data_IF_542454916341
#
_entry.id   IF_542454916341
#
_cell.length_a   1.000
_cell.length_b   1.000
_cell.length_c   1.000
_cell.angle_alpha   90.00
_cell.angle_beta   90.00
_cell.angle_gamma   90.00
#
_symmetry.space_group_name_H-M   'P 1'
#
loop_
_entity.id
_entity.type
_entity.pdbx_description
1 polymer ?
#
# COMPACT_ATOMS: atom_id res chain seq x y z
N UNK A 1 8.19 25.28 -27.73
CA UNK A 1 8.80 24.33 -27.18
C UNK A 1 8.42 23.51 -27.09
N UNK A 2 8.56 22.19 -27.61
CA UNK A 2 8.00 20.65 -27.81
C UNK A 2 8.42 20.15 -26.70
N UNK A 3 6.95 19.83 -26.24
CA UNK A 3 6.83 18.67 -24.31
C UNK A 3 7.68 17.46 -24.74
N UNK A 4 8.80 17.72 -24.13
CA UNK A 4 9.25 16.02 -24.70
C UNK A 4 8.82 14.98 -24.54
N UNK A 5 8.03 14.77 -23.29
CA UNK A 5 7.27 13.31 -23.19
C UNK A 5 5.91 13.88 -22.48
N UNK A 6 5.04 13.21 -22.98
CA UNK A 6 3.81 13.78 -21.87
C UNK A 6 3.50 12.78 -20.48
N UNK A 7 2.92 12.82 -19.27
CA UNK A 7 2.76 12.05 -18.26
C UNK A 7 2.26 10.68 -18.48
N UNK A 8 0.94 10.74 -19.45
CA UNK A 8 0.54 9.76 -20.06
C UNK A 8 1.57 8.60 -20.63
N UNK A 9 2.65 9.42 -22.25
CA UNK A 9 3.52 8.41 -22.14
C UNK A 9 4.82 7.96 -21.78
N UNK A 10 5.23 8.73 -20.81
CA UNK A 10 5.83 8.61 -19.53
C UNK A 10 5.11 7.01 -18.80
N UNK A 11 3.70 6.55 -18.25
CA UNK A 11 3.72 5.72 -18.10
C UNK A 11 4.03 4.27 -18.79
N UNK A 12 3.47 5.09 -20.26
CA UNK A 12 3.45 3.78 -21.61
C UNK A 12 5.23 3.26 -21.87
N UNK A 13 5.82 4.02 -21.57
CA UNK A 13 7.07 3.67 -21.99
C UNK A 13 8.15 2.92 -20.56
N UNK A 14 7.84 3.42 -19.46
CA UNK A 14 8.38 3.06 -18.03
C UNK A 14 7.43 2.49 -17.08
N UNK A 15 6.56 2.32 -16.94
CA UNK A 15 5.62 1.78 -16.19
C UNK A 15 4.86 0.34 -16.93
N UNK A 16 4.18 0.91 -18.41
CA UNK A 16 3.66 -0.73 -18.36
C UNK A 16 4.09 -2.04 -19.03
N UNK A 17 5.29 -1.77 -19.73
CA UNK A 17 6.20 -2.74 -20.19
C UNK A 17 6.79 -3.52 -19.29
N UNK A 18 7.42 -2.86 -18.21
CA UNK A 18 7.77 -3.93 -17.01
C UNK A 18 6.22 -5.06 -16.53
N UNK A 19 5.32 -3.67 -16.12
CA UNK A 19 4.21 -4.51 -15.90
C UNK A 19 3.29 -5.77 -16.34
N UNK A 20 3.67 -5.81 -17.78
CA UNK A 20 3.50 -6.52 -18.91
C UNK A 20 4.52 -7.49 -19.20
N UNK A 21 5.67 -7.39 -18.96
CA UNK A 21 6.98 -8.51 -18.84
C UNK A 21 6.72 -8.99 -17.64
N UNK A 22 6.62 -8.88 -16.63
CA UNK A 22 6.34 -9.04 -15.18
C UNK A 22 5.16 -10.21 -15.07
N UNK A 23 4.29 -9.05 -15.65
CA UNK A 23 2.65 -9.81 -15.57
C UNK A 23 2.68 -11.34 -16.33
N UNK A 24 3.25 -11.27 -17.36
CA UNK A 24 3.49 -12.73 -18.38
C UNK A 24 4.22 -13.60 -17.97
N UNK A 25 5.53 -13.28 -17.52
CA UNK A 25 6.35 -14.10 -16.68
C UNK A 25 5.46 -14.65 -15.36
N UNK A 26 5.12 -13.83 -15.03
CA UNK A 26 4.21 -14.73 -13.15
C UNK A 26 3.06 -15.79 -13.77
N UNK A 27 2.18 -15.49 -15.03
CA UNK A 27 1.11 -16.49 -15.71
C UNK A 27 1.77 -17.47 -16.52
N UNK A 28 3.31 -17.42 -16.58
CA UNK A 28 3.63 -18.38 -17.19
C UNK A 28 4.39 -19.64 -16.64
N UNK A 29 5.08 -18.88 -15.14
CA UNK A 29 5.88 -19.70 -14.08
C UNK A 29 4.91 -20.59 -13.40
N UNK A 30 5.11 -21.56 -12.87
CA UNK A 30 4.66 -22.53 -12.45
C UNK A 30 5.09 -22.72 -10.87
N UNK A 31 6.12 -22.19 -10.63
CA UNK A 31 6.48 -21.44 -9.12
C UNK A 31 6.56 -20.11 -8.69
N UNK A 32 5.83 -19.37 -9.79
CA UNK A 32 5.42 -18.00 -9.25
C UNK A 32 4.31 -17.56 -8.80
N UNK A 33 3.92 -17.10 -8.18
CA UNK A 33 2.44 -16.67 -7.40
C UNK A 33 1.49 -15.90 -8.85
N UNK A 34 0.53 -16.63 -8.68
CA UNK A 34 -0.59 -16.51 -10.06
C UNK A 34 -1.75 -16.99 -9.44
N UNK A 35 -2.89 -16.09 -9.87
CA UNK A 35 -4.38 -17.32 -9.79
C UNK A 35 -5.09 -16.13 -8.84
N UNK A 36 -6.31 -16.59 -7.86
CA UNK A 36 -7.18 -15.62 -7.53
C UNK A 36 -6.56 -14.59 -6.27
N UNK A 37 -6.30 -15.41 -5.02
CA UNK A 37 -5.40 -15.01 -3.57
C UNK A 37 -4.25 -14.11 -4.32
N UNK A 38 -3.45 -14.17 -4.60
CA UNK A 38 -2.24 -13.13 -5.43
C UNK A 38 -3.03 -12.11 -5.97
N UNK A 39 -3.98 -12.33 -6.85
CA UNK A 39 -4.41 -10.63 -7.84
C UNK A 39 -5.48 -10.09 -6.54
N UNK A 40 -5.97 -10.63 -5.82
CA UNK A 40 -7.16 -10.42 -5.14
C UNK A 40 -6.10 -9.05 -4.11
N UNK A 41 -4.88 -9.56 -3.59
CA UNK A 41 -4.01 -8.44 -3.14
C UNK A 41 -3.52 -7.93 -3.54
N UNK A 42 -3.57 -7.61 -4.98
CA UNK A 42 -3.03 -6.42 -5.82
C UNK A 42 -4.51 -5.75 -6.38
N UNK A 43 -5.61 -6.50 -6.39
CA UNK A 43 -6.59 -5.34 -6.30
C UNK A 43 -7.25 -4.72 -5.06
N UNK A 44 -6.69 -4.91 -4.07
CA UNK A 44 -7.21 -4.23 -2.41
C UNK A 44 -5.88 -3.53 -2.44
N UNK A 45 -4.60 -3.64 -2.47
CA UNK A 45 -4.09 -2.61 -2.78
C UNK A 45 -3.77 -1.57 -3.56
N UNK A 46 -4.25 -1.90 -4.85
CA UNK A 46 -4.80 -0.98 -5.72
C UNK A 46 -5.73 -0.03 -5.42
N UNK A 47 -6.72 -0.20 -4.50
CA UNK A 47 -8.04 0.32 -4.46
C UNK A 47 -7.47 0.96 -2.98
N UNK A 48 -7.02 0.40 -2.22
CA UNK A 48 -6.56 1.01 -0.91
C UNK A 48 -5.36 2.01 -0.99
N UNK A 49 -4.66 2.28 -2.08
CA UNK A 49 -3.51 3.42 -2.66
C UNK A 49 -4.53 4.29 -3.52
N UNK A 50 -5.18 4.51 -4.13
CA UNK A 50 -6.41 5.02 -4.74
C UNK A 50 -7.11 5.59 -3.78
N UNK A 51 -7.91 5.32 -2.85
CA UNK A 51 -8.57 5.89 -1.88
C UNK A 51 -7.69 6.31 -0.47
N UNK A 52 -6.28 5.78 -0.36
CA UNK A 52 -5.45 6.55 0.68
C UNK A 52 -4.43 7.91 0.14
N UNK A 53 -3.85 7.57 -0.73
CA UNK A 53 -3.26 8.64 -1.34
C UNK A 53 -4.00 9.82 -2.17
N UNK A 54 -4.80 9.35 -2.65
CA UNK A 54 -5.88 10.54 -3.11
C UNK A 54 -6.00 12.10 -2.43
N UNK A 55 -6.14 11.93 -1.33
CA UNK A 55 -6.54 12.95 -0.31
C UNK A 55 -4.96 14.02 0.17
N UNK A 56 -4.50 13.07 0.41
CA UNK A 56 -2.74 13.20 0.45
C UNK A 56 -1.82 14.00 -0.56
N UNK A 57 -1.93 13.69 -2.11
CA UNK A 57 -1.79 13.61 -3.12
C UNK A 57 -2.15 15.16 -3.74
N UNK A 58 -3.25 15.42 -3.42
CA UNK A 58 -3.92 16.56 -4.06
C UNK A 58 -3.70 17.50 -2.99
N UNK A 59 -3.62 17.41 -1.63
CA UNK A 59 -3.01 18.59 -0.61
C UNK A 59 -1.95 18.90 -1.21
N UNK A 60 -0.87 18.04 -1.01
CA UNK A 60 0.60 18.44 -1.21
C UNK A 60 0.77 18.80 -2.60
N UNK A 61 -0.03 18.90 -3.90
CA UNK A 61 -0.35 19.30 -5.15
C UNK A 61 -0.91 21.02 -4.70
N UNK A 62 -1.99 21.25 -3.94
CA UNK A 62 -2.04 22.27 -3.39
C UNK A 62 -1.30 23.34 -2.86
N UNK A 63 -0.50 22.61 -2.15
CA UNK A 63 0.31 22.95 -1.29
C UNK A 63 1.84 23.23 -2.09
N UNK A 64 1.57 23.26 -2.97
CA UNK A 64 3.16 23.52 -4.00
C UNK A 64 4.44 22.75 -3.82
N UNK A 65 4.19 21.67 -3.28
CA UNK A 65 5.24 20.43 -3.31
C UNK A 65 5.69 20.06 -4.60
N UNK A 66 4.76 19.63 -5.29
CA UNK A 66 5.46 19.61 -6.59
C UNK A 66 4.50 20.32 -7.65
N UNK A 67 4.73 20.15 -8.99
CA UNK A 67 3.82 20.94 -9.91
C UNK A 67 4.55 19.96 -11.09
N UNK A 68 3.19 20.25 -12.30
CA UNK A 68 3.39 19.52 -13.83
C UNK A 68 3.62 20.62 -14.63
N UNK A 69 4.81 19.74 -15.40
CA UNK A 69 5.22 21.36 -16.94
C UNK A 69 4.36 21.15 -17.75
N UNK A 70 4.24 22.65 -18.60
CA UNK A 70 3.11 23.04 -19.35
C UNK A 70 2.90 21.47 -20.68
N UNK A 71 1.53 21.50 -20.42
CA UNK A 71 0.83 20.42 -21.56
C UNK A 71 1.23 19.46 -21.81
N UNK A 72 1.96 18.73 -20.01
CA UNK A 72 2.37 17.34 -20.13
C UNK A 72 1.26 16.56 -19.51
N UNK A 73 0.24 16.66 -19.44
CA UNK A 73 -1.36 16.73 -18.37
C UNK A 73 -2.01 16.55 -19.16
N UNK A 74 -2.97 15.49 -19.27
CA UNK A 74 -3.81 15.45 -19.99
C UNK A 74 -5.03 15.76 -19.56
N UNK A 75 -5.66 15.98 -18.17
CA UNK A 75 -6.66 16.49 -17.17
C UNK A 75 -6.19 16.61 -15.96
N UNK A 76 -7.15 17.39 -14.94
CA UNK A 76 -7.02 17.31 -13.73
C UNK A 76 -8.06 16.58 -12.91
N UNK A 77 -8.04 16.01 -11.71
CA UNK A 77 -9.38 15.95 -10.98
C UNK A 77 -8.92 16.62 -9.64
N UNK A 78 -9.48 17.34 -9.37
CA UNK A 78 -9.38 18.51 -8.30
C UNK A 78 -7.75 19.26 -8.85
N UNK A 79 -6.99 19.14 -7.80
CA UNK A 79 -5.45 19.43 -8.15
C UNK A 79 -4.44 18.14 -9.10
N UNK A 80 -4.90 17.00 -8.52
CA UNK A 80 -3.94 15.82 -9.60
C UNK A 80 -4.07 15.64 -11.03
N UNK A 81 -3.38 15.66 -11.82
CA UNK A 81 -3.40 14.87 -13.17
C UNK A 81 -3.75 13.53 -12.85
N UNK A 82 -4.61 13.10 -13.98
CA UNK A 82 -6.10 11.74 -13.99
C UNK A 82 -4.46 10.56 -13.88
N UNK A 83 -3.27 11.37 -14.93
CA UNK A 83 -2.17 10.20 -14.72
C UNK A 83 -1.63 9.89 -13.29
N UNK A 84 -1.93 10.48 -12.12
CA UNK A 84 -1.43 9.95 -11.01
C UNK A 84 -2.49 9.23 -10.47
N UNK A 85 -3.75 9.29 -10.52
CA UNK A 85 -4.53 8.49 -10.16
C UNK A 85 -3.90 7.20 -11.04
N UNK A 86 -3.68 7.01 -11.90
CA UNK A 86 -3.57 6.26 -12.86
C UNK A 86 -2.49 5.34 -12.40
N UNK A 87 -1.31 6.16 -11.73
CA UNK A 87 0.36 5.49 -11.13
C UNK A 87 -0.28 5.24 -9.85
N UNK A 88 -0.88 5.47 -9.00
CA UNK A 88 -1.59 5.16 -7.89
C UNK A 88 -2.14 3.19 -8.19
N UNK A 89 -2.61 2.83 -9.42
CA UNK A 89 -2.52 1.69 -10.03
C UNK A 89 -1.39 0.90 -10.04
N UNK A 90 -1.20 1.67 -11.34
CA UNK A 90 0.45 1.68 -11.91
C UNK A 90 1.27 0.83 -10.68
N UNK A 91 1.87 1.51 -10.23
CA UNK A 91 2.84 1.19 -9.03
C UNK A 91 3.14 0.04 -7.80
N UNK A 92 1.81 -0.08 -7.37
CA UNK A 92 1.41 -1.18 -7.01
C UNK A 92 1.29 -2.51 -7.80
N UNK A 93 0.79 -2.49 -9.09
CA UNK A 93 0.53 -3.84 -9.68
C UNK A 93 2.19 -4.00 -10.13
N UNK A 94 2.97 -2.94 -10.47
CA UNK A 94 4.78 -3.29 -10.96
C UNK A 94 5.27 -3.92 -9.82
N UNK A 95 4.92 -3.60 -8.49
CA UNK A 95 5.80 -4.06 -7.11
C UNK A 95 5.45 -5.00 -7.00
N UNK A 96 4.27 -5.70 -7.04
CA UNK A 96 3.26 -6.83 -6.80
C UNK A 96 3.69 -8.19 -7.98
N UNK A 97 3.61 -7.41 -8.97
CA UNK A 97 4.16 -8.58 -10.17
C UNK A 97 6.11 -8.50 -10.11
N UNK A 98 6.94 -7.88 -9.72
CA UNK A 98 7.50 -8.47 -9.41
C UNK A 98 8.10 -8.97 -8.04
N UNK A 99 7.49 -8.78 -7.00
CA UNK A 99 7.17 -9.64 -6.06
C UNK A 99 6.84 -10.83 -6.03
N UNK A 100 5.95 -11.56 -7.21
CA UNK A 100 5.24 -12.63 -7.69
C UNK A 100 6.41 -13.47 -7.72
N UNK A 101 7.61 -12.93 -8.47
CA UNK A 101 8.75 -14.10 -9.00
C UNK A 101 8.96 -14.55 -7.83
N UNK A 102 9.14 -14.27 -6.51
CA UNK A 102 10.06 -14.76 -5.70
C UNK A 102 8.82 -15.45 -4.24
N UNK A 103 8.01 -16.25 -4.41
CA UNK A 103 6.78 -16.49 -3.90
C UNK A 103 7.52 -17.47 -2.59
N UNK A 104 7.32 -16.93 -1.53
CA UNK A 104 8.02 -17.05 -0.10
C UNK A 104 6.64 -16.86 0.68
N UNK A 105 5.87 -18.08 1.20
CA UNK A 105 4.69 -18.22 2.44
C UNK A 105 5.88 -19.41 3.50
N UNK A 106 5.82 -18.34 4.62
CA UNK A 106 6.64 -19.39 5.66
C UNK A 106 5.49 -19.32 6.75
N UNK A 107 5.61 -20.98 6.80
CA UNK A 107 4.57 -21.96 7.70
C UNK A 107 4.55 -21.39 9.31
N UNK A 108 3.85 -19.98 9.46
CA UNK A 108 3.74 -19.22 10.84
C UNK A 108 2.55 -19.16 11.09
N UNK A 109 2.11 -19.51 12.32
CA UNK A 109 0.67 -18.94 12.98
C UNK A 109 0.08 -17.51 13.14
N UNK A 110 -0.76 -16.93 12.41
CA UNK A 110 -1.57 -15.85 12.97
C UNK A 110 -1.65 -15.32 14.31
N UNK A 111 -1.12 -16.13 15.44
CA UNK A 111 -1.30 -15.72 16.98
C UNK A 111 0.67 -15.72 16.84
N UNK A 112 0.33 -13.95 17.11
CA UNK A 112 1.68 -13.05 16.90
C UNK A 112 1.67 -12.62 18.56
N UNK A 113 2.38 -12.82 19.47
CA UNK A 113 2.53 -12.35 21.05
C UNK A 113 2.01 -10.57 20.85
N UNK A 114 1.33 -10.38 22.02
CA UNK A 114 0.54 -8.71 21.89
C UNK A 114 1.85 -7.46 22.38
N UNK A 115 3.24 -8.46 22.83
CA UNK A 115 4.04 -7.29 22.53
C UNK A 115 4.97 -7.19 21.31
N UNK A 116 5.13 -7.81 20.27
CA UNK A 116 5.52 -7.71 19.61
C UNK A 116 4.33 -6.80 18.21
N UNK A 117 3.26 -7.40 18.60
CA UNK A 117 2.09 -6.09 17.92
C UNK A 117 2.38 -4.86 18.34
N UNK A 118 2.23 -4.54 19.70
CA UNK A 118 2.83 -3.10 20.30
C UNK A 118 3.72 -2.34 20.02
N UNK A 119 5.24 -3.40 20.18
CA UNK A 119 5.80 -2.71 18.99
C UNK A 119 5.80 -2.32 17.99
N UNK A 120 5.06 -3.17 16.93
CA UNK A 120 5.13 -2.34 16.08
C UNK A 120 4.37 -1.03 15.40
N UNK A 121 2.97 -1.22 16.77
CA UNK A 121 2.37 -0.68 16.39
C UNK A 121 2.91 1.05 16.83
N UNK A 122 3.43 1.18 17.92
CA UNK A 122 4.26 1.87 18.70
C UNK A 122 5.36 2.81 17.41
N UNK A 123 6.19 1.55 16.99
CA UNK A 123 7.35 1.85 15.82
C UNK A 123 6.46 2.64 14.26
N UNK A 124 5.34 2.10 14.04
CA UNK A 124 4.65 2.84 12.96
C UNK A 124 4.00 4.35 13.34
N UNK A 125 3.53 4.28 14.62
CA UNK A 125 3.08 5.57 15.26
C UNK A 125 4.21 6.41 15.27
N UNK A 126 5.52 6.27 15.62
CA UNK A 126 6.82 6.96 15.93
C UNK A 126 7.33 7.38 14.54
N UNK A 127 7.01 6.53 13.16
CA UNK A 127 7.02 7.78 12.37
C UNK A 127 6.10 8.96 12.10
N UNK A 128 5.12 8.11 12.18
CA UNK A 128 3.93 9.75 12.20
C UNK A 128 4.52 10.55 13.00
N UNK A 129 5.33 10.24 14.48
CA UNK A 129 5.14 11.23 15.35
C UNK A 129 6.57 12.22 15.09
N UNK A 130 7.62 11.41 14.18
CA UNK A 130 8.40 12.13 13.25
C UNK A 130 7.92 12.88 12.43
N UNK A 131 6.94 12.76 11.55
CA UNK A 131 6.47 13.19 10.12
C UNK A 131 5.81 14.45 11.03
N UNK A 132 4.58 14.52 12.31
CA UNK A 132 3.94 15.66 12.26
C UNK A 132 5.50 17.08 12.88
N UNK A 133 6.40 16.21 13.40
CA UNK A 133 7.08 17.65 14.26
C UNK A 133 7.97 17.80 12.53
N UNK A 134 8.27 17.29 11.54
CA UNK A 134 8.82 17.94 10.21
C UNK A 134 7.84 18.96 9.88
N UNK A 135 6.29 18.78 9.89
CA UNK A 135 5.38 19.46 9.35
C UNK A 135 5.45 20.88 9.57
N UNK A 136 6.09 21.35 10.58
CA UNK A 136 6.26 22.82 10.97
C UNK A 136 7.28 23.64 10.27
N UNK A 137 8.13 22.80 9.59
CA UNK A 137 9.07 23.69 8.98
C UNK A 137 9.37 23.58 7.56
N UNK A 138 9.20 24.61 6.76
CA UNK A 138 8.27 24.69 5.27
C UNK A 138 9.95 23.47 4.54
N UNK A 139 11.07 24.02 5.35
CA UNK A 139 12.24 22.79 4.53
C UNK A 139 11.91 21.13 4.54
N UNK A 140 11.43 21.00 5.94
CA UNK A 140 10.84 19.57 5.89
C UNK A 140 9.63 18.79 5.61
N UNK A 141 8.69 19.87 5.12
CA UNK A 141 7.47 20.16 4.96
C UNK A 141 7.12 18.44 3.99
N UNK A 142 7.35 18.54 3.10
CA UNK A 142 6.93 16.95 2.37
C UNK A 142 7.68 15.72 2.82
N UNK A 143 9.01 15.83 3.69
CA UNK A 143 9.46 14.70 4.28
C UNK A 143 8.57 13.90 5.70
N UNK A 144 8.40 15.56 6.67
CA UNK A 144 6.84 15.02 7.40
C UNK A 144 5.78 15.13 6.85
N UNK A 145 5.24 15.31 5.94
CA UNK A 145 4.16 14.60 5.24
C UNK A 145 4.26 13.63 5.06
N UNK A 146 5.32 13.08 3.95
CA UNK A 146 5.26 11.18 3.77
C UNK A 146 5.44 10.86 5.06
N UNK A 147 6.22 11.02 6.08
CA UNK A 147 6.42 10.55 7.23
C UNK A 147 5.28 10.14 7.97
N UNK A 148 4.12 11.12 8.11
CA UNK A 148 2.95 11.70 9.29
C UNK A 148 2.13 10.62 8.46
N UNK A 149 1.68 10.72 7.08
CA UNK A 149 0.60 10.01 6.08
C UNK A 149 1.30 8.97 6.22
N UNK A 150 2.47 7.79 6.50
CA UNK A 150 2.85 6.49 6.32
C UNK A 150 3.01 6.01 7.37
N UNK A 151 3.16 6.04 8.98
CA UNK A 151 3.00 5.96 9.89
C UNK A 151 1.61 4.91 10.46
N UNK A 152 0.79 5.49 9.84
CA UNK A 152 -0.66 4.79 10.40
C UNK A 152 -1.09 2.95 9.22
N UNK A 153 -0.34 3.42 8.46
CA UNK A 153 -0.46 2.23 7.67
C UNK A 153 0.91 1.42 8.13
N UNK A 154 1.92 2.03 8.26
CA UNK A 154 3.45 0.81 9.20
C UNK A 154 2.79 0.47 10.36
N UNK A 155 1.96 1.14 11.02
CA UNK A 155 1.49 0.55 12.54
C UNK A 155 0.39 -0.52 11.97
N UNK A 156 -0.70 -0.85 11.28
CA UNK A 156 -1.15 -1.09 11.11
C UNK A 156 -0.41 -2.94 10.60
N UNK A 157 0.52 -2.14 9.37
CA UNK A 157 1.04 -3.64 8.94
C UNK A 157 2.24 -4.38 9.97
N UNK A 158 3.33 -3.24 10.51
CA UNK A 158 4.06 -4.41 12.05
C UNK A 158 3.27 -4.57 12.96
N UNK A 159 1.84 -4.05 13.48
CA UNK A 159 1.30 -4.21 14.64
C UNK A 159 0.31 -5.72 14.04
N UNK A 160 0.60 -6.13 12.80
CA UNK A 160 -0.03 -7.09 12.24
C UNK A 160 0.38 -8.44 12.55
N UNK A 161 1.75 -8.45 11.83
CA UNK A 161 2.43 -9.07 11.42
C UNK A 161 4.24 -9.09 11.23
N UNK A 162 4.62 -7.96 11.94
CA UNK A 162 6.29 -7.23 12.29
C UNK A 162 6.91 -8.98 12.22
N UNK A 163 6.96 -9.94 13.15
CA UNK A 163 7.49 -11.12 13.07
C UNK A 163 7.34 -11.82 12.13
N UNK A 164 6.29 -11.60 11.39
CA UNK A 164 6.31 -12.50 9.65
C UNK A 164 7.29 -12.08 8.95
N UNK A 165 6.98 -10.68 8.72
CA UNK A 165 7.70 -9.63 7.73
C UNK A 165 9.59 -9.93 8.39
N UNK A 166 10.16 -10.06 9.22
CA UNK A 166 11.21 -10.61 9.66
C UNK A 166 11.68 -11.92 9.72
N UNK A 167 11.23 -12.84 9.35
CA UNK A 167 11.51 -14.04 8.42
C UNK A 167 11.43 -14.43 7.61
N UNK A 168 10.64 -13.62 6.63
CA UNK A 168 10.76 -13.82 5.22
C UNK A 168 11.60 -12.29 4.59
N UNK A 169 12.45 -11.52 5.70
CA UNK A 169 13.08 -10.58 5.67
C UNK A 169 13.44 -10.21 4.14
N UNK A 170 14.12 -11.40 3.67
CA UNK A 170 14.90 -11.55 2.15
C UNK A 170 14.06 -11.12 0.88
N UNK A 171 12.50 -12.04 1.01
CA UNK A 171 11.59 -11.58 0.06
C UNK A 171 11.40 -9.99 0.05
N UNK A 172 11.05 -9.48 1.64
CA UNK A 172 10.49 -8.57 1.36
C UNK A 172 11.30 -7.58 0.64
N UNK A 173 12.52 -7.55 1.47
CA UNK A 173 13.21 -6.87 1.18
C UNK A 173 14.04 -6.65 -0.58
N UNK A 174 14.23 -7.54 -1.15
CA UNK A 174 14.63 -7.89 -2.78
C UNK A 174 12.95 -7.16 -3.54
N UNK A 175 11.53 -8.00 -2.91
CA UNK A 175 10.25 -7.44 -3.59
C UNK A 175 10.43 -5.55 -3.00
N UNK A 176 11.16 -5.36 -2.35
CA UNK A 176 10.66 -3.56 -2.02
C UNK A 176 12.31 -3.21 -2.66
N UNK A 177 13.20 -3.13 -2.49
CA UNK A 177 14.66 -2.72 -3.01
C UNK A 177 14.36 -2.27 -4.20
N UNK A 178 14.20 -3.39 -5.08
CA UNK A 178 14.20 -3.61 -6.97
C UNK A 178 13.58 -2.29 -7.16
N UNK A 179 11.93 -2.71 -7.31
CA UNK A 179 10.94 -1.86 -7.84
C UNK A 179 11.38 -0.47 -7.46
N UNK A 180 11.90 0.10 -5.97
CA UNK A 180 11.87 1.16 -5.69
C UNK A 180 13.38 2.02 -6.45
N UNK A 181 14.04 1.51 -6.58
CA UNK A 181 15.59 1.68 -7.23
C UNK A 181 15.42 2.01 -8.73
N UNK A 182 13.85 1.02 -9.53
CA UNK A 182 13.55 0.79 -10.71
C UNK A 182 12.86 2.36 -10.46
N UNK A 183 11.85 2.95 -9.91
CA UNK A 183 11.32 3.65 -10.01
C UNK A 183 11.99 5.09 -9.82
N UNK A 184 12.75 5.14 -9.08
CA UNK A 184 14.16 6.09 -8.91
C UNK A 184 14.66 6.43 -9.74
N UNK A 185 15.29 5.90 -10.57
CA UNK A 185 15.48 6.00 -11.65
C UNK A 185 14.41 6.57 -13.29
N UNK A 186 13.43 6.13 -13.01
CA UNK A 186 12.25 6.54 -13.68
C UNK A 186 11.96 7.95 -13.42
N UNK A 187 11.60 8.22 -12.37
CA UNK A 187 10.85 9.35 -11.55
C UNK A 187 12.77 10.95 -12.27
N UNK A 188 13.76 10.17 -11.51
CA UNK A 188 14.55 11.05 -12.37
C UNK A 188 14.94 11.34 -13.67
N UNK A 189 14.31 10.78 -14.24
CA UNK A 189 14.39 10.59 -15.67
C UNK A 189 13.42 11.98 -16.33
N UNK A 190 12.00 11.51 -15.37
CA UNK A 190 10.60 12.13 -15.76
C UNK A 190 10.98 13.93 -14.98
N UNK A 191 11.68 14.11 -13.94
CA UNK A 191 11.52 15.70 -13.20
C UNK A 191 13.32 16.06 -14.39
N UNK A 192 14.03 15.18 -15.19
CA UNK A 192 15.12 16.27 -15.82
C UNK A 192 14.40 16.24 -17.17
N UNK A 193 13.07 15.21 -17.62
CA UNK A 193 12.48 15.62 -19.02
C UNK A 193 11.20 16.93 -18.46
N UNK A 194 11.36 17.30 -17.34
CA UNK A 194 10.37 18.87 -16.89
C UNK A 194 9.09 18.12 -16.84
N UNK A 195 8.65 16.44 -16.79
CA UNK A 195 7.64 16.50 -16.79
C UNK A 195 6.48 16.94 -15.37
N UNK A 196 6.97 16.75 -14.15
CA UNK A 196 6.76 17.37 -13.03
C UNK A 196 8.42 17.82 -12.38
N UNK A 197 7.62 19.04 -11.62
CA UNK A 197 8.65 19.98 -10.84
C UNK A 197 8.65 19.85 -9.54
N UNK A 198 9.68 19.50 -8.53
CA UNK A 198 9.55 19.33 -7.10
C UNK A 198 10.15 21.02 -6.69
N UNK A 199 9.52 20.99 -5.71
CA UNK A 199 9.64 22.69 -4.99
C UNK A 199 11.17 22.45 -4.13
N UNK A 200 11.47 23.41 -3.87
CA UNK A 200 12.84 23.75 -3.55
C UNK A 200 12.76 23.99 -2.07
N UNK A 201 11.20 24.43 -1.78
CA UNK A 201 11.05 25.52 -0.78
C UNK A 201 10.37 23.98 0.00
N UNK A 202 9.70 23.45 -0.04
CA UNK A 202 9.26 22.01 0.53
C UNK A 202 10.20 20.56 0.67
N UNK A 203 11.21 20.88 0.24
CA UNK A 203 12.42 20.28 0.65
C UNK A 203 13.56 20.33 1.01
N UNK A 204 14.20 18.77 1.71
CA UNK A 204 15.22 19.28 2.20
C UNK A 204 16.45 20.23 1.51
N UNK A 205 16.56 19.29 0.27
CA UNK A 205 17.46 20.06 -0.42
C UNK A 205 18.59 18.77 -0.60
N UNK A 206 18.59 18.13 -0.21
CA UNK A 206 19.30 16.82 -0.15
C UNK A 206 18.69 15.27 -1.59
N UNK A 207 19.99 14.84 -2.26
CA UNK A 207 19.31 14.65 -3.23
C UNK A 207 20.65 13.32 -3.10
N UNK A 208 19.94 11.93 -3.38
CA UNK A 208 20.26 10.87 -3.19
C UNK A 208 20.51 10.35 -4.80
N UNK A 209 21.79 9.88 -5.71
CA UNK A 209 21.79 9.80 -6.59
C UNK A 209 21.33 10.90 -7.79
N UNK A 210 21.30 11.88 -7.32
CA UNK A 210 20.39 12.89 -8.13
C UNK A 210 18.79 12.94 -7.76
N UNK A 211 18.36 12.08 -7.68
CA UNK A 211 16.69 12.54 -6.86
C UNK A 211 16.65 12.75 -5.41
N UNK A 212 15.70 13.79 -5.65
CA UNK A 212 15.16 14.64 -4.09
C UNK A 212 14.94 12.91 -3.22
N UNK A 213 15.40 13.50 -1.53
CA UNK A 213 15.54 12.59 -0.70
C UNK A 213 14.09 12.08 -0.38
N UNK A 214 12.96 12.93 -0.77
CA UNK A 214 11.56 13.04 -0.45
C UNK A 214 10.67 12.11 -1.23
N UNK A 215 11.69 12.22 -2.74
CA UNK A 215 11.21 11.04 -3.51
C UNK A 215 11.47 10.12 -3.77
N UNK A 216 12.74 10.13 -3.15
CA UNK A 216 13.82 8.49 -2.91
C UNK A 216 12.94 7.92 -1.82
N UNK A 217 12.44 8.46 -0.51
CA UNK A 217 11.88 8.00 0.49
C UNK A 217 10.17 7.81 0.52
N UNK A 218 9.39 8.50 -0.47
CA UNK A 218 8.29 7.85 -1.11
C UNK A 218 8.00 6.60 -1.78
N UNK A 219 8.82 6.73 -2.96
CA UNK A 219 9.12 5.28 -3.69
C UNK A 219 9.26 4.07 -2.74
N UNK A 220 9.90 4.84 -1.89
CA UNK A 220 10.49 3.29 -0.67
C UNK A 220 9.25 2.81 0.18
N UNK A 221 8.71 4.13 0.66
CA UNK A 221 7.71 4.06 1.58
C UNK A 221 6.65 3.09 1.03
N UNK A 222 5.98 3.89 -0.39
CA UNK A 222 5.07 3.02 -1.23
C UNK A 222 5.23 1.73 -1.67
N UNK A 223 6.40 1.38 -1.82
CA UNK A 223 6.54 -0.28 -2.18
C UNK A 223 7.03 -1.07 -1.06
N UNK A 224 7.10 -0.45 0.27
CA UNK A 224 6.56 -0.96 1.48
C UNK A 224 5.22 -1.58 1.76
N UNK A 225 4.42 -0.73 1.78
CA UNK A 225 3.11 -0.31 1.35
C UNK A 225 2.80 -1.89 1.41
N UNK A 226 2.85 -1.98 -0.61
CA UNK A 226 2.83 -2.84 -1.21
C UNK A 226 3.01 -3.94 -1.00
N UNK A 227 4.38 -4.17 -1.21
CA UNK A 227 5.32 -5.97 -0.66
C UNK A 227 4.53 -6.19 0.70
N UNK A 228 4.23 -5.41 1.88
CA UNK A 228 4.01 -5.71 3.11
C UNK A 228 2.46 -6.33 3.16
N UNK A 229 1.17 -5.51 2.40
CA UNK A 229 0.24 -5.86 2.27
C UNK A 229 -0.10 -7.03 1.55
N UNK A 230 0.76 -7.74 0.47
CA UNK A 230 0.69 -8.89 -0.44
C UNK A 230 0.81 -9.35 0.08
N UNK A 231 1.95 -9.53 0.78
CA UNK A 231 2.73 -10.78 1.60
C UNK A 231 1.77 -11.13 2.78
N UNK A 232 1.39 -10.13 3.51
CA UNK A 232 0.80 -10.21 4.86
C UNK A 232 -0.74 -10.45 4.60
N UNK A 233 -1.71 -10.23 3.42
CA UNK A 233 -2.82 -10.71 3.24
C UNK A 233 -2.51 -12.42 2.58
N UNK A 234 -1.35 -12.81 1.84
CA UNK A 234 -1.65 -13.75 1.40
C UNK A 234 -1.30 -15.08 2.76
N UNK A 235 0.03 -14.12 3.79
CA UNK A 235 -0.16 -14.79 4.97
C UNK A 235 -1.65 -15.19 5.58
N UNK A 236 -2.43 -13.75 5.69
CA UNK A 236 -3.83 -14.37 6.24
C UNK A 236 -4.23 -15.18 5.62
N UNK A 237 -4.29 -15.30 4.31
CA UNK A 237 -5.88 -16.39 3.61
C UNK A 237 -5.15 -17.73 3.47
N UNK A 238 -3.97 -17.91 3.65
CA UNK A 238 -3.45 -19.27 3.79
C UNK A 238 -3.36 -20.18 5.14
N UNK A 239 -3.66 -19.06 6.40
CA UNK A 239 -4.00 -19.29 7.72
C UNK A 239 -5.29 -18.90 7.84
N UNK A 240 -6.23 -19.19 7.03
CA UNK A 240 -8.06 -18.44 7.02
C UNK A 240 -8.32 -19.38 8.52
N UNK A 241 -7.71 -20.61 8.18
CA UNK A 241 -8.41 -21.66 9.62
C UNK A 241 -8.10 -21.09 10.34
N UNK A 242 -6.93 -20.68 10.80
CA UNK A 242 -7.13 -19.97 12.60
C UNK A 242 -8.03 -18.98 13.18
N UNK A 243 -8.59 -18.69 11.99
CA UNK A 243 -9.63 -17.28 12.21
C UNK A 243 -10.96 -17.77 13.08
N UNK A 244 -11.53 -17.52 14.21
CA UNK A 244 -12.39 -17.96 14.51
C UNK A 244 -13.84 -18.15 13.39
N UNK A 245 -14.68 -19.26 13.35
CA UNK A 245 -15.60 -19.58 12.38
C UNK A 245 -16.87 -18.86 13.24
N UNK A 246 -16.99 -17.62 12.16
CA UNK A 246 -18.37 -16.80 12.95
C UNK A 246 -19.52 -17.77 12.85
N UNK A 247 -19.59 -18.39 14.17
CA UNK A 247 -21.04 -19.23 14.30
C UNK A 247 -21.88 -18.30 14.11
N UNK A 248 -22.90 -18.49 13.62
CA UNK A 248 -23.96 -17.85 13.51
C UNK A 248 -24.75 -18.72 15.09
N UNK A 249 -24.95 -17.48 15.47
CA UNK A 249 -25.67 -17.64 16.92
C UNK A 249 -26.70 -18.58 16.88
N UNK A 250 -27.19 -19.74 17.52
CA UNK A 250 -28.66 -20.46 17.45
C UNK A 250 -29.34 -19.21 17.75
N UNK A 251 -30.47 -19.15 16.98
CA UNK A 251 -31.62 -18.46 16.81
C UNK A 251 -32.62 -18.64 18.38
N UNK A 252 -32.35 -18.26 19.20
CA UNK A 252 -33.34 -18.19 20.36
C UNK A 252 -34.70 -19.18 20.13
N UNK A 253 -35.07 -20.14 20.08
CA UNK A 253 -36.41 -20.67 20.01
C UNK A 253 -36.88 -20.44 21.19
N UNK A 254 -37.69 -19.48 20.93
CA UNK A 254 -38.69 -19.38 21.92
C UNK A 254 -39.22 -20.24 22.07
N UNK A 255 -39.86 -21.44 23.12
CA UNK A 255 -40.77 -21.99 23.92
C UNK A 255 -41.59 -21.74 24.40
N UNK A 256 -42.66 -21.18 23.07
CA UNK A 256 -44.23 -20.64 23.22
C UNK A 256 -44.67 -22.14 23.14
N UNK A 257 -44.98 -23.05 24.15
CA UNK A 257 -45.78 -23.97 24.00
C UNK A 257 -46.65 -24.17 25.61
N UNK A 258 -46.94 -24.00 26.46
CA UNK A 258 -48.49 -24.38 26.57
C UNK A 258 -49.69 -23.47 27.28
N UNK A 259 -51.05 -24.07 27.22
CA UNK A 259 -52.02 -23.28 27.82
C UNK A 259 -52.11 -23.85 29.07
N UNK A 260 -52.98 -23.02 29.70
CA UNK A 260 -53.72 -23.24 30.90
C UNK A 260 -55.13 -23.84 30.17
N UNK A 261 -55.08 -24.92 30.96
CA UNK A 261 -56.55 -25.08 31.21
C UNK A 261 -57.00 -26.37 32.30
N UNK A 262 -58.20 -26.27 32.45
CA UNK A 262 -59.16 -26.40 34.13
C UNK A 262 -59.55 -27.54 34.81
N UNK A 263 -59.61 -27.80 35.83
CA UNK A 263 -60.76 -28.39 36.30
C UNK A 263 -61.26 -29.51 35.57
N UNK A 264 -61.18 -30.85 36.18
CA UNK A 264 -62.66 -31.60 36.73
C UNK A 264 -62.25 -32.71 37.49
N UNK A 265 -62.65 -33.10 38.23
CA UNK A 265 -63.55 -33.74 39.40
C UNK A 265 -63.56 -35.22 39.59
N UNK A 266 -63.38 -35.61 40.44
CA UNK A 266 -63.93 -36.81 41.35
C UNK A 266 -63.22 -38.36 40.71
N UNK A 267 -63.51 -39.02 41.13
CA UNK A 267 -63.53 -40.31 42.21
C UNK A 267 -63.19 -41.23 42.84
N UNK A 268 -62.95 -41.76 44.21
CA UNK A 268 -62.78 -43.11 44.73
C UNK A 268 -61.99 -42.70 45.96
#
# INVERSE_FOLDING_TARGET
MTVPLSYLEFHALFVLPPIAVLGWLAARRDDAWWGRDPLSAVAIVCLLAVVYTTPWDNLLIAEGVWWYGEGTVVATIWHAPVEEYLFFVLQPILAAFWLFQFPRLEDRSLSIPRGHRLVGVVAGLGVSGVGFLLLWTPSTFYLGAICFWAGPILAIQWGFGLTYLWEIRRTVAIGVIVPTLYLWVADRIAIGLGIWVISETHTTGYALVGLPLEEALFFLVTNVFVVQTVVLYLWLLERRHELPAIVPTPGGRRDETKPSDGSERDAS
#
